data_IF_991185829420
#
_entry.id   IF_991185829420
#
_cell.length_a   1.000
_cell.length_b   1.000
_cell.length_c   1.000
_cell.angle_alpha   90.00
_cell.angle_beta   90.00
_cell.angle_gamma   90.00
#
_symmetry.space_group_name_H-M   'P 1'
#
loop_
_entity.id
_entity.type
_entity.pdbx_description
1 polymer ?
#
# COMPACT_ATOMS: atom_id res chain seq x y z
N UNK A 1 28.06 9.11 -40.10
CA UNK A 1 27.77 10.17 -39.01
C UNK A 1 27.77 10.10 -37.62
N UNK A 2 28.48 9.00 -37.18
CA UNK A 2 28.01 8.93 -35.32
C UNK A 2 27.53 9.53 -34.55
N UNK A 3 26.30 9.04 -34.38
CA UNK A 3 26.03 9.96 -33.27
C UNK A 3 25.20 8.85 -31.78
N UNK A 4 26.72 9.02 -31.58
CA UNK A 4 26.46 8.66 -29.68
C UNK A 4 25.62 9.73 -28.75
N UNK A 5 24.60 9.36 -28.59
CA UNK A 5 23.99 9.94 -27.85
C UNK A 5 23.96 9.22 -26.12
N UNK A 6 24.75 9.83 -25.38
CA UNK A 6 24.90 9.49 -23.90
C UNK A 6 23.65 8.54 -23.28
N UNK A 7 24.25 7.39 -22.77
CA UNK A 7 23.85 6.41 -21.81
C UNK A 7 23.42 7.76 -20.35
N UNK A 8 22.16 8.03 -20.43
CA UNK A 8 22.03 8.45 -18.99
C UNK A 8 22.21 7.59 -17.58
N UNK A 9 23.28 7.24 -17.20
CA UNK A 9 23.94 6.54 -16.47
C UNK A 9 23.75 7.51 -15.75
N UNK A 10 22.58 7.28 -14.66
CA UNK A 10 21.98 8.65 -13.29
C UNK A 10 20.88 7.97 -12.50
N UNK A 11 20.81 7.17 -11.77
CA UNK A 11 19.91 6.62 -10.73
C UNK A 11 21.12 5.67 -9.92
N UNK A 12 22.09 5.94 -9.28
CA UNK A 12 22.99 4.72 -8.38
C UNK A 12 22.36 4.84 -6.97
N UNK A 13 21.16 3.96 -6.64
CA UNK A 13 20.58 3.98 -5.38
C UNK A 13 20.58 4.80 -4.70
N UNK A 14 18.72 5.56 -4.95
CA UNK A 14 18.00 5.53 -3.53
C UNK A 14 17.95 4.63 -2.75
N UNK A 15 18.37 4.60 -1.91
CA UNK A 15 18.77 3.77 -0.78
C UNK A 15 17.23 3.78 -0.04
N UNK A 16 16.21 2.78 0.18
CA UNK A 16 14.82 3.09 0.68
C UNK A 16 15.14 3.35 1.97
N UNK A 17 14.44 4.73 2.12
CA UNK A 17 14.45 5.24 3.46
C UNK A 17 13.64 5.09 4.42
N UNK A 18 14.27 4.91 5.42
CA UNK A 18 13.04 4.04 7.07
C UNK A 18 11.89 5.09 7.14
N UNK A 19 10.57 5.19 6.92
CA UNK A 19 10.06 5.82 7.06
C UNK A 19 9.56 5.69 9.11
N UNK A 20 9.97 6.76 9.58
CA UNK A 20 9.21 6.69 11.04
C UNK A 20 8.59 7.21 11.85
N UNK A 21 7.24 6.43 12.18
CA UNK A 21 5.86 7.19 12.54
C UNK A 21 5.44 6.72 14.05
N UNK A 22 5.14 8.04 14.65
CA UNK A 22 4.17 7.90 15.55
C UNK A 22 3.30 7.03 15.91
N UNK A 23 2.81 5.33 16.17
CA UNK A 23 1.56 4.81 16.61
C UNK A 23 1.26 5.95 17.19
N UNK A 24 -0.17 6.01 17.26
CA UNK A 24 -1.42 6.26 18.29
C UNK A 24 -0.81 5.60 19.65
N UNK A 25 -1.08 4.11 19.65
CA UNK A 25 -0.68 3.16 20.88
C UNK A 25 0.29 2.10 19.92
N UNK A 26 0.07 0.70 21.14
CA UNK A 26 0.43 -0.44 20.71
C UNK A 26 -0.95 -1.35 20.34
N UNK A 27 -0.80 -2.08 19.11
CA UNK A 27 -1.51 -2.80 18.31
C UNK A 27 -2.22 -4.02 19.32
N UNK A 28 -2.96 -5.16 19.11
CA UNK A 28 -3.70 -6.07 20.19
C UNK A 28 -2.51 -7.01 19.81
N UNK A 29 -2.45 -7.13 18.43
CA UNK A 29 -1.81 -8.08 17.82
C UNK A 29 -1.74 -8.22 16.32
N UNK A 30 -1.28 -8.73 15.66
CA UNK A 30 -1.22 -8.85 14.30
C UNK A 30 -2.32 -9.69 13.23
N UNK A 31 -3.39 -10.07 13.72
CA UNK A 31 -4.19 -11.21 13.42
C UNK A 31 -5.54 -10.03 12.71
N UNK A 32 -6.10 -9.84 11.92
CA UNK A 32 -6.91 -8.97 11.69
C UNK A 32 -8.22 -9.78 11.77
N UNK A 33 -8.34 -11.02 11.69
CA UNK A 33 -9.43 -11.90 11.99
C UNK A 33 -10.04 -11.56 13.71
N UNK A 34 -9.16 -11.33 14.56
CA UNK A 34 -8.76 -11.52 15.93
C UNK A 34 -9.57 -10.17 16.88
N UNK A 35 -8.79 -8.69 16.06
CA UNK A 35 -9.15 -7.57 16.45
C UNK A 35 -9.66 -6.57 15.50
N UNK A 36 -10.52 -5.86 16.00
CA UNK A 36 -11.16 -4.44 15.40
C UNK A 36 -10.55 -3.02 15.69
N UNK A 37 -9.38 -3.05 16.39
CA UNK A 37 -9.05 -1.39 16.56
C UNK A 37 -8.59 -0.98 15.84
N UNK A 38 -8.34 0.63 15.36
CA UNK A 38 -7.93 1.39 14.85
C UNK A 38 -6.28 1.39 14.76
N UNK A 39 -5.78 1.06 16.02
CA UNK A 39 -3.84 0.90 16.40
C UNK A 39 -3.85 -0.38 15.18
N UNK A 40 -4.31 -1.41 15.54
CA UNK A 40 -4.30 -3.22 14.85
C UNK A 40 -4.41 -3.24 13.52
N UNK A 41 -5.51 -2.13 13.30
CA UNK A 41 -5.79 -1.42 11.79
C UNK A 41 -4.44 -1.20 11.29
N UNK A 42 -3.46 0.25 11.52
CA UNK A 42 -2.68 0.51 11.37
C UNK A 42 -1.67 0.02 10.96
N UNK A 43 -1.10 -1.29 11.66
CA UNK A 43 -0.17 -1.40 12.31
C UNK A 43 -0.07 -2.52 10.96
N UNK A 44 -1.63 -3.42 11.05
CA UNK A 44 -1.94 -4.41 10.02
C UNK A 44 -2.12 -4.37 8.04
N UNK A 45 -3.42 -3.15 8.41
CA UNK A 45 -3.98 -3.22 7.02
C UNK A 45 -2.84 -2.64 6.09
N UNK A 46 -1.87 -2.37 5.95
CA UNK A 46 -0.83 -1.94 4.69
C UNK A 46 0.03 -2.00 5.41
N UNK A 47 0.72 -2.43 6.20
CA UNK A 47 2.19 -2.88 6.19
C UNK A 47 2.48 -4.57 6.38
N UNK A 48 1.22 -5.05 6.27
CA UNK A 48 1.54 -6.54 7.00
C UNK A 48 0.75 -7.43 5.63
N UNK A 49 -0.52 -6.47 5.74
CA UNK A 49 -1.95 -7.88 4.83
C UNK A 49 -2.31 -6.48 3.30
N UNK A 50 -2.40 -7.40 2.09
CA UNK A 50 -3.09 -6.09 0.95
C UNK A 50 -4.20 -7.04 1.26
N UNK A 51 -5.50 -5.84 0.66
CA UNK A 51 -6.59 -6.39 0.92
C UNK A 51 -7.32 -6.61 -0.90
N UNK A 52 -8.17 -6.88 -1.40
CA UNK A 52 -9.01 -7.53 -2.94
C UNK A 52 -9.23 -6.17 -3.17
N UNK A 53 -9.51 -4.74 -2.84
CA UNK A 53 -9.50 -3.88 -3.25
C UNK A 53 -8.85 -2.78 -2.45
N UNK A 54 -8.84 -1.51 -2.66
CA UNK A 54 -7.87 -0.75 -1.77
C UNK A 54 -8.67 0.50 -2.14
N UNK A 55 -8.26 1.89 -1.02
CA UNK A 55 -8.48 3.08 -1.53
C UNK A 55 -7.80 4.08 -2.21
N UNK A 56 -7.55 4.88 -2.90
CA UNK A 56 -7.19 5.96 -3.70
C UNK A 56 -6.04 6.56 -2.62
N UNK A 57 -5.06 6.85 -2.69
CA UNK A 57 -4.11 8.14 -1.98
C UNK A 57 -4.64 8.77 -1.63
N UNK A 58 -4.74 9.51 -0.65
CA UNK A 58 -5.66 10.67 0.06
C UNK A 58 -7.18 10.97 -0.51
N UNK A 59 -8.12 9.71 -0.72
CA UNK A 59 -9.58 10.05 -1.40
C UNK A 59 -9.78 8.12 -0.63
N UNK A 60 -11.30 8.23 -0.67
CA UNK A 60 -11.84 7.24 -0.16
C UNK A 60 -12.70 6.04 -1.99
N UNK A 61 -11.63 6.69 -3.18
CA UNK A 61 -12.31 5.79 -4.59
C UNK A 61 -11.60 4.57 -4.15
N UNK A 62 -12.48 3.37 -4.48
CA UNK A 62 -12.67 2.58 -4.26
C UNK A 62 -11.17 1.93 -5.83
N UNK A 63 -9.81 1.21 -5.18
CA UNK A 63 -9.24 1.12 -6.69
C UNK A 63 -8.82 -0.40 -6.40
N UNK A 64 -8.16 -0.97 -7.93
CA UNK A 64 -7.86 -2.38 -7.77
C UNK A 64 -6.33 -2.54 -6.53
N UNK A 65 -6.94 -4.01 -5.59
CA UNK A 65 -5.72 -4.62 -4.56
C UNK A 65 -5.27 -5.34 -5.47
N UNK A 66 -5.31 -7.12 -4.57
CA UNK A 66 -5.08 -8.37 -5.13
C UNK A 66 -6.20 -8.75 -5.97
N UNK A 67 -7.40 -8.09 -6.07
CA UNK A 67 -8.43 -7.80 -7.28
C UNK A 67 -8.37 -7.06 -8.48
N UNK A 68 -7.97 -7.32 -9.51
CA UNK A 68 -7.33 -6.77 -10.98
C UNK A 68 -8.86 -6.20 -11.39
N UNK A 69 -10.10 -6.81 -10.69
CA UNK A 69 -11.14 -6.45 -11.55
C UNK A 69 -12.69 -7.29 -10.37
N UNK A 70 -13.67 -6.40 -10.53
CA UNK A 70 -14.93 -7.10 -9.62
C UNK A 70 -16.41 -6.68 -10.62
N UNK A 71 -17.40 -7.29 -10.51
CA UNK A 71 -18.44 -7.20 -11.11
C UNK A 71 -19.25 -6.91 -9.60
N UNK A 72 -20.32 -6.19 -9.79
CA UNK A 72 -21.22 -5.98 -8.70
C UNK A 72 -22.47 -6.29 -9.69
N UNK A 73 -23.76 -7.35 -8.99
CA UNK A 73 -25.03 -7.54 -9.33
C UNK A 73 -25.75 -6.80 -9.05
N UNK A 74 -27.13 -6.90 -9.76
CA UNK A 74 -27.59 -5.95 -9.43
C UNK A 74 -28.97 -5.96 -8.58
N UNK A 75 -28.75 -6.58 -7.11
CA UNK A 75 -28.68 -6.76 -6.27
C UNK A 75 -28.15 -5.80 -5.12
N UNK A 76 -26.69 -5.26 -5.47
CA UNK A 76 -25.90 -5.35 -4.80
C UNK A 76 -25.63 -6.46 -3.63
#
# INVERSE_FOLDING_TARGET
>A
MCGASLLTFGALGASAKTLVYCSEGSPEGFNPAFYSSGTTFDATSRAIFNKLVEFERGGTKIVPGLAESWEVSDDG
#
